data_IF_897025885641
#
_entry.id   IF_897025885641
#
_cell.length_a   1.000
_cell.length_b   1.000
_cell.length_c   1.000
_cell.angle_alpha   90.00
_cell.angle_beta   90.00
_cell.angle_gamma   90.00
#
_symmetry.space_group_name_H-M   'P 1'
#
loop_
_entity.id
_entity.type
_entity.pdbx_description
1 polymer ?
#
# COMPACT_ATOMS: atom_id res chain seq x y z
N UNK A 1 0.66 -59.19 -25.77
CA UNK A 1 -0.14 -58.52 -24.83
C UNK A 1 -0.12 -57.35 -23.93
N UNK A 2 -0.73 -56.30 -24.70
CA UNK A 2 -0.62 -55.01 -24.29
C UNK A 2 -1.21 -54.64 -23.39
N UNK A 3 -1.64 -54.78 -22.11
CA UNK A 3 -2.26 -54.09 -21.39
C UNK A 3 -2.56 -52.80 -21.52
N UNK A 4 -3.44 -52.29 -21.84
CA UNK A 4 -4.13 -50.70 -22.01
C UNK A 4 -4.63 -49.94 -20.53
N UNK A 5 -3.43 -49.49 -20.16
CA UNK A 5 -3.35 -48.63 -18.47
C UNK A 5 -4.26 -47.76 -18.65
N UNK A 6 -5.52 -47.76 -19.23
CA UNK A 6 -6.76 -46.96 -18.96
C UNK A 6 -6.68 -45.91 -17.52
N UNK A 7 -5.46 -45.00 -17.33
CA UNK A 7 -5.55 -43.68 -16.28
C UNK A 7 -6.81 -43.24 -16.53
N UNK A 8 -7.79 -43.73 -15.15
CA UNK A 8 -9.17 -43.02 -15.28
C UNK A 8 -8.68 -41.97 -14.24
N UNK A 9 -8.77 -40.25 -15.46
CA UNK A 9 -8.69 -39.47 -14.73
C UNK A 9 -10.00 -38.98 -13.82
N UNK A 10 -10.03 -40.00 -12.88
CA UNK A 10 -11.39 -39.19 -12.02
C UNK A 10 -11.31 -38.02 -11.50
N UNK A 11 -10.70 -36.52 -11.89
CA UNK A 11 -11.24 -35.41 -11.10
C UNK A 11 -12.31 -35.31 -10.29
N UNK A 12 -12.48 -35.67 -9.55
CA UNK A 12 -13.24 -35.30 -8.97
C UNK A 12 -13.77 -33.99 -9.36
N UNK A 13 -14.96 -33.89 -9.35
CA UNK A 13 -15.61 -32.69 -9.85
C UNK A 13 -16.00 -31.87 -8.76
N UNK A 14 -15.09 -30.84 -7.77
CA UNK A 14 -16.01 -30.00 -6.66
C UNK A 14 -16.69 -29.49 -6.93
N UNK A 15 -17.47 -29.82 -6.64
CA UNK A 15 -19.28 -29.04 -6.26
C UNK A 15 -19.06 -27.11 -6.62
N UNK A 16 -20.22 -26.50 -7.34
CA UNK A 16 -19.74 -25.33 -7.53
C UNK A 16 -20.02 -24.34 -5.91
N UNK A 17 -20.91 -25.00 -4.55
CA UNK A 17 -20.62 -24.62 -3.76
C UNK A 17 -19.30 -24.30 -2.84
N UNK A 18 -18.72 -25.73 -3.12
CA UNK A 18 -17.10 -25.80 -2.52
C UNK A 18 -15.77 -24.74 -3.41
N UNK A 19 -16.43 -25.03 -4.87
CA UNK A 19 -15.76 -23.92 -5.73
C UNK A 19 -15.57 -22.51 -4.62
N UNK A 20 -17.17 -22.00 -5.50
CA UNK A 20 -17.41 -20.65 -4.65
C UNK A 20 -16.77 -20.37 -3.31
N UNK A 21 -16.68 -21.58 -2.15
CA UNK A 21 -16.31 -21.08 -0.91
C UNK A 21 -14.36 -21.29 -0.99
N UNK A 22 -14.13 -21.92 -1.63
CA UNK A 22 -12.72 -21.72 -2.02
C UNK A 22 -11.97 -20.47 -2.71
N UNK A 23 -12.93 -19.46 -3.23
CA UNK A 23 -12.70 -18.94 -3.84
C UNK A 23 -12.83 -16.98 -3.76
N UNK A 24 -13.70 -17.45 -2.37
CA UNK A 24 -14.22 -16.66 -1.51
C UNK A 24 -13.33 -16.60 -0.56
N UNK A 25 -12.88 -17.29 -0.48
CA UNK A 25 -11.66 -17.86 1.06
C UNK A 25 -10.62 -17.01 0.35
N UNK A 26 -9.88 -17.56 -0.49
CA UNK A 26 -9.11 -17.02 -1.81
C UNK A 26 -8.92 -15.33 -1.84
N UNK A 27 -9.84 -14.80 -2.36
CA UNK A 27 -9.99 -13.79 -2.35
C UNK A 27 -10.15 -12.71 -1.06
N UNK A 28 -10.66 -13.26 -0.36
CA UNK A 28 -10.44 -12.43 1.09
C UNK A 28 -9.17 -12.21 1.60
N UNK A 29 -8.27 -13.42 1.87
CA UNK A 29 -6.67 -13.76 2.12
C UNK A 29 -5.62 -13.06 1.14
N UNK A 30 -5.93 -12.59 -0.24
CA UNK A 30 -5.32 -11.48 -0.89
C UNK A 30 -5.77 -10.07 -0.83
N UNK A 31 -7.24 -9.85 -0.34
CA UNK A 31 -7.34 -8.64 -0.05
C UNK A 31 -6.79 -8.19 1.37
N UNK A 32 -6.65 -8.87 2.69
CA UNK A 32 -5.83 -8.62 3.70
C UNK A 32 -5.05 -8.57 3.38
N UNK A 33 -3.82 -9.27 2.95
CA UNK A 33 -2.53 -8.72 2.30
C UNK A 33 -2.14 -7.95 2.06
N UNK A 34 -3.44 -6.77 0.54
CA UNK A 34 -2.97 -5.65 0.42
C UNK A 34 -3.56 -4.87 1.36
N UNK A 35 -4.59 -5.31 2.28
CA UNK A 35 -4.45 -4.12 3.29
C UNK A 35 -3.57 -4.12 4.42
N UNK A 36 -3.20 -4.88 4.67
CA UNK A 36 -1.90 -5.70 5.52
C UNK A 36 -0.45 -4.48 4.92
N UNK A 37 -0.69 -4.27 3.72
CA UNK A 37 0.79 -3.28 3.05
C UNK A 37 0.75 -2.21 3.14
N UNK A 38 -0.62 -1.76 3.07
CA UNK A 38 -1.35 -0.40 2.78
C UNK A 38 -1.44 0.08 4.67
N UNK A 39 -1.55 -0.86 5.87
CA UNK A 39 -1.35 -0.30 7.31
C UNK A 39 -0.25 -0.19 7.47
N UNK A 40 0.72 -0.95 6.98
CA UNK A 40 2.59 -0.74 6.83
C UNK A 40 2.77 0.40 6.42
N UNK A 41 2.62 0.78 4.88
CA UNK A 41 2.87 1.48 4.64
C UNK A 41 2.49 3.30 5.64
N UNK A 42 1.55 3.54 5.92
CA UNK A 42 0.84 4.06 6.84
C UNK A 42 1.64 4.51 8.34
N UNK A 43 1.62 3.01 9.20
CA UNK A 43 2.17 3.25 10.51
C UNK A 43 3.87 3.83 9.94
N UNK A 44 4.37 3.10 9.30
CA UNK A 44 5.77 3.00 9.43
C UNK A 44 6.24 4.55 9.16
N UNK A 45 5.55 4.82 7.93
CA UNK A 45 5.56 6.35 8.06
C UNK A 45 5.14 7.53 8.71
N UNK A 46 4.27 7.21 9.71
CA UNK A 46 3.87 8.42 10.97
C UNK A 46 4.90 7.74 12.06
N UNK A 47 5.64 7.18 11.91
CA UNK A 47 6.48 6.49 12.91
C UNK A 47 7.66 7.05 12.22
N UNK A 48 8.21 7.21 11.40
CA UNK A 48 9.55 8.13 10.69
C UNK A 48 9.21 9.33 10.79
N UNK A 49 7.98 10.20 10.77
CA UNK A 49 7.68 11.41 10.86
C UNK A 49 7.76 11.99 12.19
N UNK A 50 7.35 11.01 13.36
CA UNK A 50 7.81 10.97 14.95
C UNK A 50 8.97 11.33 15.08
N UNK A 51 9.89 10.50 14.50
CA UNK A 51 11.46 10.78 14.66
C UNK A 51 12.01 11.65 14.48
N UNK A 52 11.84 11.92 12.98
CA UNK A 52 11.87 13.33 12.32
C UNK A 52 11.78 14.71 13.39
N UNK A 53 10.63 14.49 13.46
CA UNK A 53 10.11 15.58 14.57
C UNK A 53 11.26 15.74 15.51
N UNK A 54 11.29 14.96 16.46
CA UNK A 54 12.31 14.53 17.62
C UNK A 54 13.70 15.13 17.23
N UNK A 55 13.81 14.75 16.37
CA UNK A 55 15.64 14.81 15.98
C UNK A 55 15.33 16.64 15.11
N UNK A 56 14.33 17.46 14.52
CA UNK A 56 14.48 18.57 14.40
C UNK A 56 14.06 19.27 15.86
N UNK A 57 13.43 18.85 16.36
CA UNK A 57 12.89 19.54 17.94
C UNK A 57 14.32 19.62 18.98
N UNK A 58 14.92 18.66 19.12
CA UNK A 58 16.23 18.56 19.48
C UNK A 58 17.10 19.75 18.91
N UNK A 59 17.46 19.90 17.58
CA UNK A 59 18.67 20.67 16.71
C UNK A 59 17.91 21.88 17.29
N UNK A 60 16.78 22.31 16.98
CA UNK A 60 16.07 23.49 17.56
C UNK A 60 16.29 24.45 18.91
N UNK A 61 16.83 23.35 20.20
CA UNK A 61 16.37 24.02 21.41
C UNK A 61 17.88 24.85 21.88
N UNK A 62 19.15 24.85 21.06
CA UNK A 62 20.09 25.59 21.28
C UNK A 62 19.88 27.25 20.80
N UNK A 63 19.01 27.12 19.45
CA UNK A 63 18.76 28.35 18.84
C UNK A 63 19.63 29.14 17.74
N UNK A 64 20.52 27.79 17.54
CA UNK A 64 21.96 28.30 16.61
C UNK A 64 21.95 27.39 15.31
N UNK A 65 22.16 27.23 14.59
CA UNK A 65 22.20 26.55 13.02
C UNK A 65 24.11 26.31 12.79
N UNK A 66 24.56 25.56 13.33
CA UNK A 66 26.06 25.66 12.87
C UNK A 66 26.61 24.62 13.71
N UNK A 67 27.68 23.50 13.66
CA UNK A 67 28.11 22.65 14.07
C UNK A 67 28.00 21.43 13.67
N UNK A 68 28.28 20.29 14.42
CA UNK A 68 28.81 18.82 13.89
C UNK A 68 27.37 17.92 14.32
N UNK A 69 27.11 18.86 15.69
CA UNK A 69 25.68 18.30 15.90
C UNK A 69 24.74 18.33 15.12
N UNK A 70 24.39 19.75 14.53
CA UNK A 70 23.13 19.95 13.40
C UNK A 70 23.65 19.47 12.05
N UNK A 71 24.72 19.06 11.53
CA UNK A 71 25.14 18.41 10.31
C UNK A 71 24.99 16.70 10.74
N UNK A 72 24.94 16.23 11.60
CA UNK A 72 24.81 14.98 11.47
C UNK A 72 23.22 14.92 11.51
N UNK A 73 22.79 15.56 12.41
CA UNK A 73 20.85 15.19 12.74
C UNK A 73 20.87 15.37 11.08
N UNK A 74 21.13 16.87 10.76
CA UNK A 74 20.41 17.00 9.33
C UNK A 74 20.75 15.82 8.34
N UNK A 75 22.02 15.16 8.29
CA UNK A 75 21.98 14.05 7.35
C UNK A 75 21.35 12.58 8.15
N UNK A 76 20.96 12.44 9.09
CA UNK A 76 20.07 11.49 9.31
C UNK A 76 18.62 11.42 9.35
N UNK A 77 18.14 12.83 9.10
CA UNK A 77 16.91 13.59 8.69
C UNK A 77 16.46 13.11 7.23
N UNK A 78 17.73 13.72 6.24
CA UNK A 78 17.92 13.06 4.71
C UNK A 78 17.97 11.41 4.49
N UNK A 79 18.71 11.11 5.59
CA UNK A 79 18.78 9.71 5.57
C UNK A 79 16.99 8.77 5.46
N UNK A 80 16.48 9.30 6.59
CA UNK A 80 15.30 8.87 7.09
C UNK A 80 14.42 9.56 6.28
N UNK A 81 14.36 10.73 5.43
CA UNK A 81 13.14 10.73 4.38
C UNK A 81 13.32 9.95 3.03
N UNK A 82 14.35 9.70 2.75
CA UNK A 82 15.17 8.93 1.50
C UNK A 82 14.19 7.50 2.01
N UNK A 83 14.50 7.22 2.74
CA UNK A 83 13.97 5.55 3.17
C UNK A 83 12.92 5.34 2.96
N UNK A 84 12.05 6.41 3.92
CA UNK A 84 10.77 7.12 4.21
C UNK A 84 9.72 6.69 2.65
N UNK A 85 10.38 7.58 1.69
CA UNK A 85 9.57 7.52 0.16
C UNK A 85 10.33 6.13 -0.54
N UNK A 86 11.58 5.36 -0.51
CA UNK A 86 11.15 4.16 -1.14
C UNK A 86 10.93 3.32 -0.79
N UNK A 87 10.37 3.22 1.16
CA UNK A 87 9.12 2.02 1.83
C UNK A 87 8.23 2.92 1.50
N UNK A 88 7.17 3.96 1.67
CA UNK A 88 6.34 4.45 1.07
C UNK A 88 5.67 3.66 -0.41
N UNK A 89 6.99 3.93 -1.41
CA UNK A 89 6.81 3.61 -2.61
C UNK A 89 6.47 1.90 -2.72
N UNK A 90 7.69 1.52 -2.26
CA UNK A 90 7.34 -0.22 -2.29
C UNK A 90 6.43 -1.14 -1.22
N UNK A 91 5.18 -0.34 -0.91
CA UNK A 91 4.40 -0.89 0.23
C UNK A 91 2.90 -0.72 -0.71
N UNK A 92 2.88 0.24 -1.33
CA UNK A 92 1.96 0.62 -2.56
C UNK A 92 1.95 -0.07 -3.75
N UNK A 93 2.79 -0.16 -3.97
CA UNK A 93 3.62 -1.44 -5.39
C UNK A 93 3.02 -2.14 -4.81
N UNK A 94 3.63 -3.10 -3.69
CA UNK A 94 2.47 -4.63 -3.14
C UNK A 94 1.24 -4.50 -3.06
N UNK A 95 0.69 -3.43 -2.14
CA UNK A 95 -0.92 -2.97 -2.19
C UNK A 95 -1.20 -3.09 -3.18
N UNK A 96 -1.00 -2.76 -4.88
CA UNK A 96 -1.44 -2.75 -6.12
C UNK A 96 -1.69 -4.20 -6.33
N UNK A 97 -0.47 -4.59 -6.59
CA UNK A 97 -0.45 -5.83 -6.57
C UNK A 97 -0.92 -6.80 -6.21
N UNK A 98 -1.51 -7.11 -5.06
CA UNK A 98 -2.13 -8.23 -4.07
C UNK A 98 -4.18 -7.36 -4.28
N UNK A 99 -3.96 -6.43 -4.46
CA UNK A 99 -5.29 -5.93 -4.66
C UNK A 99 -5.94 -6.34 -6.02
N UNK A 100 -4.71 -6.52 -7.21
CA UNK A 100 -5.20 -7.31 -8.65
C UNK A 100 -5.57 -8.31 -8.56
N UNK A 101 -4.44 -9.38 -7.75
CA UNK A 101 -4.64 -10.77 -7.51
C UNK A 101 -6.09 -11.11 -6.65
N UNK A 102 -6.26 -10.08 -6.17
CA UNK A 102 -7.80 -10.48 -5.15
C UNK A 102 -8.91 -10.47 -6.19
N UNK A 103 -8.89 -9.42 -6.93
CA UNK A 103 -9.89 -9.38 -7.90
C UNK A 103 -9.99 -10.16 -9.18
N UNK A 104 -8.33 -10.79 -9.53
CA UNK A 104 -8.59 -11.73 -10.60
C UNK A 104 -9.44 -13.32 -9.74
N UNK A 105 -9.50 -13.07 -8.16
CA UNK A 105 -10.05 -14.39 -7.88
C UNK A 105 -11.52 -14.09 -7.72
N UNK A 106 -12.25 -12.61 -7.36
CA UNK A 106 -13.37 -12.17 -7.42
C UNK A 106 -14.22 -12.09 -8.43
N UNK A 107 -13.51 -11.87 -9.92
CA UNK A 107 -13.89 -12.22 -11.23
C UNK A 107 -14.51 -13.68 -11.51
N UNK A 108 -13.45 -14.77 -10.91
CA UNK A 108 -13.70 -15.98 -10.97
C UNK A 108 -14.77 -16.61 -10.08
N UNK A 109 -14.85 -16.11 -8.95
CA UNK A 109 -16.39 -15.78 -7.81
C UNK A 109 -17.55 -15.86 -8.60
N UNK A 110 -17.63 -14.49 -9.65
CA UNK A 110 -18.61 -14.30 -10.42
C UNK A 110 -19.16 -15.23 -11.54
N UNK A 111 -18.25 -16.05 -11.78
CA UNK A 111 -18.47 -17.69 -13.14
C UNK A 111 -19.32 -18.59 -12.46
N UNK A 112 -19.23 -18.44 -11.08
CA UNK A 112 -19.31 -19.62 -10.48
C UNK A 112 -21.04 -19.04 -9.63
N UNK A 113 -21.14 -17.97 -9.13
CA UNK A 113 -22.41 -17.27 -8.51
C UNK A 113 -22.55 -16.23 -9.37
N UNK A 114 -23.97 -16.46 -10.14
CA UNK A 114 -24.48 -15.74 -10.73
C UNK A 114 -25.11 -14.62 -10.16
N UNK A 115 -25.27 -13.47 -10.34
CA UNK A 115 -26.01 -12.53 -9.57
C UNK A 115 -24.76 -11.79 -8.35
N UNK A 116 -23.17 -12.26 -8.17
CA UNK A 116 -22.80 -11.70 -7.30
C UNK A 116 -22.44 -10.21 -8.41
N UNK A 117 -22.70 -8.81 -7.36
CA UNK A 117 -22.02 -7.75 -7.87
C UNK A 117 -20.28 -8.04 -7.50
N UNK A 118 -19.74 -7.35 -8.73
CA UNK A 118 -18.64 -7.33 -8.27
C UNK A 118 -18.02 -6.24 -7.77
N UNK A 119 -16.73 -6.40 -7.24
CA UNK A 119 -16.42 -4.86 -6.34
C UNK A 119 -16.16 -3.69 -7.42
N UNK A 120 -15.64 -3.99 -8.54
CA UNK A 120 -15.70 -3.25 -9.26
C UNK A 120 -16.78 -2.68 -9.62
N UNK A 121 -17.97 -2.78 -10.00
CA UNK A 121 -19.33 -1.90 -10.54
C UNK A 121 -19.94 -2.05 -8.67
N UNK A 122 -19.34 -1.97 -7.47
CA UNK A 122 -19.77 -1.61 -6.36
C UNK A 122 -19.07 -0.58 -5.88
N UNK A 123 -17.65 -0.72 -6.18
CA UNK A 123 -16.38 0.16 -6.27
C UNK A 123 -16.45 1.39 -6.86
N UNK A 124 -16.66 1.29 -8.32
CA UNK A 124 -17.72 2.50 -9.60
C UNK A 124 -18.36 3.31 -8.48
N UNK A 125 -19.71 2.16 -8.08
CA UNK A 125 -20.50 2.87 -7.44
C UNK A 125 -20.11 3.45 -6.31
N UNK A 126 -19.67 3.24 -5.32
CA UNK A 126 -19.36 3.56 -4.23
C UNK A 126 -17.55 5.00 -4.70
N UNK A 127 -17.02 4.84 -5.60
CA UNK A 127 -16.67 5.98 -5.83
C UNK A 127 -16.78 7.08 -6.25
N UNK A 128 -18.31 6.60 -6.94
CA UNK A 128 -18.99 7.94 -8.03
C UNK A 128 -19.53 8.40 -6.55
N UNK A 129 -20.25 7.89 -5.55
CA UNK A 129 -21.39 8.34 -5.01
C UNK A 129 -19.90 8.88 -4.10
N UNK A 130 -19.38 8.43 -3.51
CA UNK A 130 -18.17 9.47 -3.12
C UNK A 130 -17.44 10.77 -3.31
N UNK A 131 -17.30 10.60 -4.67
CA UNK A 131 -16.66 11.14 -5.58
C UNK A 131 -17.81 12.40 -5.82
N UNK A 132 -18.89 12.50 -5.61
CA UNK A 132 -20.22 13.28 -5.61
C UNK A 132 -20.42 14.03 -4.19
N UNK A 133 -20.04 13.33 -2.98
CA UNK A 133 -19.80 13.65 -1.62
C UNK A 133 -18.64 14.68 -1.36
N UNK A 134 -17.38 14.22 -1.90
CA UNK A 134 -16.42 14.59 -1.85
C UNK A 134 -15.51 15.81 -2.83
N UNK A 135 -16.34 16.94 -2.84
CA UNK A 135 -16.15 17.83 -4.17
C UNK A 135 -14.54 18.18 -4.09
N UNK A 136 -13.57 17.65 -3.39
CA UNK A 136 -12.77 18.57 -3.02
C UNK A 136 -11.80 18.28 -4.39
N UNK A 137 -11.06 19.08 -4.73
CA UNK A 137 -9.96 18.56 -5.93
C UNK A 137 -8.73 18.07 -5.76
N UNK A 138 -8.71 17.90 -4.63
CA UNK A 138 -7.41 17.37 -3.43
C UNK A 138 -8.04 15.73 -3.55
N UNK A 139 -9.05 15.60 -3.07
CA UNK A 139 -9.52 13.68 -2.95
C UNK A 139 -9.41 12.92 -4.58
N UNK A 140 -9.43 13.80 -5.62
CA UNK A 140 -9.64 13.49 -7.02
C UNK A 140 -8.18 13.09 -7.69
N UNK A 141 -7.11 14.30 -7.29
CA UNK A 141 -6.39 14.37 -8.03
C UNK A 141 -4.60 13.84 -7.50
N UNK A 142 -4.79 13.62 -6.20
CA UNK A 142 -3.55 12.90 -5.51
C UNK A 142 -3.92 11.32 -5.11
N UNK A 143 -3.05 10.70 -5.74
CA UNK A 143 -3.25 9.35 -5.22
C UNK A 143 -2.52 9.49 -3.98
N UNK A 144 -2.81 8.51 -2.85
CA UNK A 144 -2.26 8.76 -1.48
C UNK A 144 -1.20 8.05 -1.34
N UNK A 145 -0.28 6.77 -2.42
CA UNK A 145 0.92 6.70 -2.57
C UNK A 145 1.86 8.25 -2.67
N UNK A 146 1.57 9.19 -3.97
CA UNK A 146 2.03 10.46 -4.18
C UNK A 146 2.46 11.27 -2.85
N UNK A 147 1.13 11.38 -1.95
CA UNK A 147 1.20 11.91 -0.89
C UNK A 147 2.11 11.75 0.23
N UNK A 148 2.44 10.33 0.51
CA UNK A 148 3.49 9.67 1.20
C UNK A 148 4.88 9.95 0.93
N UNK A 149 4.96 9.76 -0.35
CA UNK A 149 6.37 9.78 -1.10
C UNK A 149 6.72 11.35 -1.12
N UNK A 150 5.58 11.78 -1.57
CA UNK A 150 6.28 13.61 -1.69
C UNK A 150 6.21 14.15 -0.07
N UNK A 151 5.61 14.10 1.09
CA UNK A 151 6.52 14.31 2.65
C UNK A 151 7.45 13.64 2.81
N UNK A 152 7.79 12.45 2.59
CA UNK A 152 8.98 11.99 3.12
C UNK A 152 10.24 12.72 2.16
N UNK A 153 9.84 13.16 0.81
CA UNK A 153 10.81 13.71 -0.27
C UNK A 153 10.84 15.41 0.53
N UNK A 154 10.04 15.79 1.06
CA UNK A 154 10.36 17.16 1.57
C UNK A 154 11.23 16.86 2.95
N UNK A 155 10.87 16.05 3.46
CA UNK A 155 11.67 15.80 4.89
C UNK A 155 12.98 15.25 4.63
N UNK A 156 13.69 14.91 3.34
CA UNK A 156 14.55 14.38 2.78
C UNK A 156 15.33 16.07 2.76
N UNK A 157 14.91 16.83 1.58
CA UNK A 157 15.06 17.84 1.39
C UNK A 157 15.51 18.98 2.41
N UNK A 158 14.63 18.77 3.56
CA UNK A 158 14.70 20.08 4.96
C UNK A 158 15.84 19.19 5.27
N UNK A 159 16.40 17.99 5.68
CA UNK A 159 17.44 17.38 6.46
C UNK A 159 18.74 17.46 5.23
N UNK A 160 18.73 17.38 3.68
CA UNK A 160 19.86 18.07 3.21
C UNK A 160 20.10 19.45 3.33
N UNK A 161 18.97 20.47 3.55
CA UNK A 161 19.12 21.86 3.66
C UNK A 161 19.83 22.48 5.02
N UNK A 162 19.37 21.20 6.17
CA UNK A 162 20.40 21.71 7.51
C UNK A 162 21.54 21.03 7.38
N UNK A 163 22.01 20.39 7.08
CA UNK A 163 23.45 19.68 6.43
C UNK A 163 24.40 20.38 5.97
N UNK A 164 23.62 21.34 4.95
CA UNK A 164 24.09 22.61 3.89
C UNK A 164 24.85 23.51 4.49
N UNK A 165 23.49 24.04 6.06
CA UNK A 165 23.98 25.06 6.15
C UNK A 165 25.01 25.29 7.54
N UNK A 166 25.83 24.19 7.78
CA UNK A 166 26.29 23.98 8.25
C UNK A 166 28.06 24.08 7.93
#
# INVERSE_FOLDING_TARGET
>A
MSENIKMQNGGEQVSPDTRASILHATFKHYFEMAMDHHTKATTTSSFLLIIVGAIISFVSLDGKIGGTVDFVSGLAVFVIGLFGAVWAWKQHERYYFWQHVAYEYQKELQKVVPGLKTGEAYYDGAENAAAERYTSLFAKTIHERWLWVSLHGIVAAIGLGLALMV
#
